data_IF_847369256147
#
_entry.id   IF_847369256147
#
_cell.length_a   1.000
_cell.length_b   1.000
_cell.length_c   1.000
_cell.angle_alpha   90.00
_cell.angle_beta   90.00
_cell.angle_gamma   90.00
#
_symmetry.space_group_name_H-M   'P 1'
#
loop_
_entity.id
_entity.type
_entity.pdbx_description
1 polymer ?
#
# COMPACT_ATOMS: atom_id res chain seq x y z
N UNK A 1 19.47 -2.97 -0.09
CA UNK A 1 19.65 -1.63 0.10
C UNK A 1 20.94 -1.65 -1.31
N UNK A 2 21.48 -1.64 -1.40
CA UNK A 2 22.67 -2.37 -2.56
C UNK A 2 21.98 -2.52 -4.13
N UNK A 3 21.20 -2.96 -4.33
CA UNK A 3 19.91 -3.03 -5.61
C UNK A 3 19.38 -1.41 -5.79
N UNK A 4 19.47 -0.87 -5.20
CA UNK A 4 18.08 0.39 -4.84
C UNK A 4 19.17 1.15 -5.32
N UNK A 5 20.40 0.95 -4.80
CA UNK A 5 21.53 2.28 -5.03
C UNK A 5 22.00 2.10 -6.38
N UNK A 6 22.27 1.22 -7.10
CA UNK A 6 22.48 1.16 -8.45
C UNK A 6 21.52 0.85 -9.00
N UNK A 7 20.58 0.65 -8.75
CA UNK A 7 19.29 1.31 -10.09
C UNK A 7 19.25 2.99 -10.11
N UNK A 8 19.30 3.65 -9.17
CA UNK A 8 19.10 5.24 -9.34
C UNK A 8 20.82 5.56 -10.17
N UNK A 9 21.64 5.31 -9.93
CA UNK A 9 22.89 5.14 -10.69
C UNK A 9 22.79 5.00 -12.23
N UNK A 10 21.48 4.18 -12.41
CA UNK A 10 21.26 4.12 -14.13
C UNK A 10 21.33 5.40 -14.76
N UNK A 11 21.75 5.81 -15.83
CA UNK A 11 22.01 7.12 -16.59
C UNK A 11 20.14 7.78 -16.56
N UNK A 12 19.40 6.82 -17.35
CA UNK A 12 17.93 7.06 -17.53
C UNK A 12 16.83 7.69 -16.20
N UNK A 13 17.55 6.74 -15.11
CA UNK A 13 17.01 6.73 -13.76
C UNK A 13 16.99 7.95 -13.17
N UNK A 14 18.70 8.40 -13.37
CA UNK A 14 19.37 9.77 -12.58
C UNK A 14 18.67 10.80 -13.68
N UNK A 15 18.30 10.84 -14.71
CA UNK A 15 18.33 12.11 -15.29
C UNK A 15 16.49 12.22 -15.63
N UNK A 16 15.64 11.22 -15.39
CA UNK A 16 13.64 10.91 -15.56
C UNK A 16 13.46 11.79 -14.15
N UNK A 17 12.42 12.60 -14.58
CA UNK A 17 11.56 14.02 -13.57
C UNK A 17 10.75 12.34 -12.37
N UNK A 18 10.69 11.59 -12.90
CA UNK A 18 9.96 10.30 -12.18
C UNK A 18 10.84 9.13 -11.26
N UNK A 19 11.86 9.99 -11.02
CA UNK A 19 12.13 9.48 -9.82
C UNK A 19 13.01 10.77 -8.94
N UNK A 20 13.40 10.75 -7.80
CA UNK A 20 14.16 11.38 -6.60
C UNK A 20 15.27 11.70 -7.33
N UNK A 21 15.89 12.70 -7.09
CA UNK A 21 17.71 13.08 -7.44
C UNK A 21 18.23 12.22 -6.25
N UNK A 22 19.23 11.80 -6.78
CA UNK A 22 20.32 11.28 -5.72
C UNK A 22 21.30 12.69 -5.76
N UNK A 23 21.94 13.31 -4.80
CA UNK A 23 22.86 14.33 -3.97
C UNK A 23 24.22 13.94 -3.78
N UNK A 24 23.84 12.83 -2.99
CA UNK A 24 26.05 12.26 -2.56
C UNK A 24 25.10 11.03 -2.04
N UNK A 25 26.25 9.78 -2.27
CA UNK A 25 26.35 8.86 -1.52
C UNK A 25 27.41 9.11 -0.21
N UNK A 26 26.73 8.98 0.93
CA UNK A 26 27.51 8.34 2.24
C UNK A 26 28.09 7.20 2.33
N UNK A 27 28.84 6.89 2.96
CA UNK A 27 29.40 5.19 3.17
C UNK A 27 28.67 4.82 3.65
N UNK A 28 29.05 3.43 3.10
CA UNK A 28 28.08 2.20 3.36
C UNK A 28 26.87 2.18 3.02
N UNK A 29 26.91 2.61 1.50
CA UNK A 29 25.53 2.48 0.57
C UNK A 29 24.57 3.34 1.42
N UNK A 30 24.31 4.31 2.05
CA UNK A 30 23.75 5.19 2.09
C UNK A 30 23.52 6.05 1.03
N UNK A 31 21.93 6.62 0.52
CA UNK A 31 21.99 7.81 -0.43
C UNK A 31 21.32 8.78 0.15
N UNK A 32 21.99 9.97 0.48
CA UNK A 32 21.06 10.72 0.28
C UNK A 32 20.29 11.53 -1.17
N UNK A 33 19.00 11.53 -0.93
CA UNK A 33 17.67 11.90 -1.94
C UNK A 33 17.18 13.18 -1.79
N UNK A 34 16.90 13.94 -3.23
CA UNK A 34 15.73 14.85 -3.14
C UNK A 34 14.68 14.65 -1.93
N UNK A 35 14.11 15.38 -1.42
CA UNK A 35 13.05 15.82 0.10
C UNK A 35 12.06 15.42 -0.57
N UNK A 36 11.28 15.18 -0.08
CA UNK A 36 10.03 15.36 -0.53
C UNK A 36 9.09 15.90 0.67
N UNK A 37 8.66 17.20 0.45
CA UNK A 37 7.87 18.05 1.30
C UNK A 37 6.28 17.11 2.24
N UNK A 38 5.79 15.86 1.29
CA UNK A 38 4.71 15.13 1.42
C UNK A 38 4.82 14.09 0.80
N UNK A 39 4.03 13.15 0.91
CA UNK A 39 3.66 11.45 0.64
C UNK A 39 2.21 11.62 0.11
N UNK A 40 2.00 10.47 -0.48
CA UNK A 40 0.51 10.13 -0.76
C UNK A 40 -0.02 9.86 0.40
N UNK A 41 0.42 9.23 1.11
CA UNK A 41 0.08 8.63 2.19
C UNK A 41 -0.59 9.60 3.38
N UNK A 42 0.13 10.82 3.17
CA UNK A 42 -0.75 12.52 4.06
C UNK A 42 -1.22 12.68 3.53
N UNK A 43 -1.72 13.17 2.13
CA UNK A 43 -3.04 13.32 1.86
C UNK A 43 -3.94 12.78 2.03
N UNK A 44 -5.12 13.57 2.77
CA UNK A 44 -6.53 12.98 2.52
C UNK A 44 -7.25 12.76 1.39
N UNK A 45 -7.81 11.79 0.43
CA UNK A 45 -8.54 11.70 -0.33
C UNK A 45 -9.71 12.48 -0.01
N UNK A 46 -9.95 13.93 -1.51
CA UNK A 46 -11.58 14.29 -1.04
C UNK A 46 -11.24 14.42 -2.74
N UNK A 47 -13.04 14.21 -3.65
CA UNK A 47 -13.09 14.10 -4.72
C UNK A 47 -13.55 15.29 -5.53
N UNK A 48 -12.73 16.04 -5.92
CA UNK A 48 -12.08 17.43 -6.25
C UNK A 48 -11.31 17.22 -7.70
N UNK A 49 -11.65 18.39 -8.58
CA UNK A 49 -10.69 18.72 -9.54
C UNK A 49 -9.24 18.80 -9.03
N UNK A 50 -8.71 19.41 -7.96
CA UNK A 50 -7.15 19.45 -7.25
C UNK A 50 -6.84 17.95 -7.51
N UNK A 51 -7.64 16.85 -6.49
CA UNK A 51 -6.97 15.53 -6.45
C UNK A 51 -7.27 14.44 -7.88
N UNK A 52 -8.37 14.91 -8.45
CA UNK A 52 -8.00 14.06 -10.07
C UNK A 52 -6.66 14.42 -11.11
N UNK A 53 -6.21 16.02 -10.49
CA UNK A 53 -5.45 16.44 -11.23
C UNK A 53 -3.93 15.89 -10.44
N UNK A 54 -3.95 15.44 -9.61
CA UNK A 54 -2.80 15.03 -8.20
C UNK A 54 -3.39 13.35 -8.96
N UNK A 55 -4.28 12.13 -8.99
CA UNK A 55 -4.09 11.07 -9.48
C UNK A 55 -3.34 11.06 -10.82
N UNK A 56 -3.69 12.29 -11.85
CA UNK A 56 -3.39 12.41 -13.49
C UNK A 56 -1.91 11.85 -13.33
N UNK A 57 -1.47 13.43 -12.64
CA UNK A 57 0.41 13.34 -12.28
C UNK A 57 0.38 12.30 -11.94
N UNK A 58 0.17 11.57 -10.75
CA UNK A 58 0.69 10.38 -10.17
C UNK A 58 0.98 9.12 -11.24
N UNK A 59 -0.38 9.01 -11.73
CA UNK A 59 -0.54 7.96 -12.52
C UNK A 59 0.96 8.23 -14.38
N UNK A 60 1.02 9.12 -14.70
CA UNK A 60 2.05 9.94 -15.26
C UNK A 60 3.24 9.15 -15.09
N UNK A 61 3.62 9.55 -13.61
CA UNK A 61 4.90 9.39 -13.18
C UNK A 61 5.03 7.87 -13.18
N UNK A 62 3.79 7.37 -12.20
CA UNK A 62 4.36 5.74 -12.27
C UNK A 62 4.49 4.76 -13.51
N UNK A 63 3.60 5.23 -15.02
CA UNK A 63 4.05 4.80 -15.73
C UNK A 63 4.86 5.09 -16.49
N UNK A 64 5.40 6.86 -16.83
CA UNK A 64 6.56 6.81 -17.10
C UNK A 64 7.99 6.02 -16.68
N UNK A 65 8.15 5.94 -15.23
CA UNK A 65 9.02 5.48 -14.45
C UNK A 65 9.79 4.13 -15.09
N UNK A 66 8.36 3.12 -15.44
CA UNK A 66 7.92 1.78 -15.75
C UNK A 66 8.62 2.18 -17.34
N UNK A 67 8.44 3.03 -17.89
CA UNK A 67 9.13 2.48 -19.52
C UNK A 67 10.52 3.34 -19.26
N UNK A 68 10.61 4.22 -18.20
CA UNK A 68 12.37 4.26 -18.18
C UNK A 68 13.14 2.81 -17.21
N UNK A 69 12.23 2.04 -16.38
CA UNK A 69 13.08 0.95 -16.10
C UNK A 69 13.14 -0.44 -16.67
N UNK A 70 11.88 -0.38 -17.81
CA UNK A 70 11.76 -1.67 -18.46
C UNK A 70 12.88 -2.05 -20.01
N UNK A 71 13.89 -0.94 -19.81
CA UNK A 71 14.94 -0.59 -20.52
C UNK A 71 16.44 -1.50 -20.07
N UNK A 72 16.02 -1.53 -18.53
CA UNK A 72 17.29 -2.07 -17.85
C UNK A 72 16.65 -3.56 -17.24
N UNK A 73 15.57 -4.52 -17.46
CA UNK A 73 15.03 -5.45 -17.10
C UNK A 73 14.36 -5.31 -15.78
N UNK A 74 14.72 -3.97 -15.00
CA UNK A 74 14.03 -3.99 -13.97
C UNK A 74 13.09 -3.94 -13.67
N UNK A 75 12.15 -5.31 -13.11
CA UNK A 75 10.71 -4.95 -12.81
C UNK A 75 10.96 -3.97 -11.79
N UNK A 76 9.72 -3.28 -11.38
CA UNK A 76 9.84 -1.73 -9.66
C UNK A 76 10.28 -2.56 -9.13
N UNK A 77 10.11 -4.04 -8.62
CA UNK A 77 9.98 -4.43 -7.40
C UNK A 77 11.51 -5.24 -6.83
N UNK A 78 12.30 -4.41 -6.00
CA UNK A 78 13.46 -4.55 -5.61
C UNK A 78 13.69 -6.26 -4.84
N UNK A 79 13.18 -6.89 -5.44
CA UNK A 79 13.14 -8.61 -4.27
C UNK A 79 14.17 -9.81 -5.33
N UNK A 80 14.85 -10.92 -4.72
CA UNK A 80 15.46 -11.71 -6.06
C UNK A 80 14.34 -12.68 -5.50
N UNK A 81 14.61 -13.68 -6.66
CA UNK A 81 13.56 -14.84 -7.12
C UNK A 81 13.31 -16.14 -5.69
N UNK A 82 13.95 -15.41 -4.54
CA UNK A 82 13.41 -16.05 -3.51
C UNK A 82 12.65 -16.05 -2.65
N UNK A 83 12.56 -14.43 -2.23
CA UNK A 83 11.53 -13.91 -1.42
C UNK A 83 10.49 -13.23 -2.15
N UNK A 84 10.08 -13.76 -2.76
CA UNK A 84 8.42 -13.41 -3.65
C UNK A 84 7.45 -13.17 -3.10
N UNK A 85 7.03 -13.64 -1.92
CA UNK A 85 6.47 -13.33 -1.18
C UNK A 85 6.22 -12.20 -0.35
N UNK A 86 7.41 -11.46 0.06
CA UNK A 86 7.24 -10.16 0.29
C UNK A 86 7.43 -8.90 -0.51
N UNK A 87 7.67 -9.18 -1.79
CA UNK A 87 7.93 -8.48 -3.06
C UNK A 87 7.00 -7.24 -3.19
N UNK A 88 6.10 -7.68 -2.62
CA UNK A 88 4.66 -6.09 -2.50
C UNK A 88 4.16 -6.56 -1.04
N UNK A 89 3.94 -5.07 -0.29
CA UNK A 89 2.87 -5.09 0.85
C UNK A 89 1.61 -6.14 0.76
N UNK A 90 0.96 -6.39 1.64
CA UNK A 90 -0.58 -6.95 1.50
C UNK A 90 -1.24 -5.85 0.51
N UNK A 91 -1.49 -4.87 0.97
CA UNK A 91 -2.26 -4.07 0.19
C UNK A 91 -2.19 -3.34 -1.24
N UNK A 92 -0.90 -3.72 -1.94
CA UNK A 92 -0.70 -2.94 -3.04
C UNK A 92 -0.10 -5.15 -3.64
N UNK A 93 -0.03 -5.75 -3.40
CA UNK A 93 -0.21 -7.03 -3.71
C UNK A 93 -0.74 -7.96 -4.78
N UNK A 94 0.08 -7.75 -5.67
CA UNK A 94 -0.97 -8.28 -6.94
C UNK A 94 -1.63 -10.14 -6.51
N UNK A 95 -2.72 -10.25 -7.13
CA UNK A 95 -2.89 -12.14 -6.41
C UNK A 95 -2.52 -12.82 -7.18
N UNK A 96 -1.78 -13.25 -8.31
CA UNK A 96 -0.48 -13.82 -8.56
C UNK A 96 0.67 -13.66 -7.83
N UNK A 97 0.59 -12.74 -6.96
CA UNK A 97 1.85 -12.71 -6.32
C UNK A 97 1.51 -13.61 -4.77
N UNK A 98 0.16 -13.50 -4.40
CA UNK A 98 -0.24 -14.32 -3.36
C UNK A 98 -0.43 -15.82 -3.37
N UNK A 99 0.16 -16.22 -4.85
CA UNK A 99 0.21 -17.63 -5.44
C UNK A 99 1.40 -18.03 -5.47
N UNK A 100 2.44 -17.13 -4.86
CA UNK A 100 3.89 -17.43 -5.71
C UNK A 100 4.35 -17.19 -6.93
N UNK A 101 3.79 -16.39 -7.46
CA UNK A 101 4.25 -15.87 -8.86
C UNK A 101 5.43 -15.17 -8.71
N UNK A 102 6.32 -15.37 -9.86
CA UNK A 102 7.09 -13.90 -9.97
C UNK A 102 6.44 -12.59 -10.17
N UNK A 103 6.73 -11.34 -9.40
CA UNK A 103 6.10 -10.16 -9.86
C UNK A 103 6.09 -9.94 -11.17
N UNK A 104 5.56 -10.03 -12.51
CA UNK A 104 5.24 -9.43 -13.47
C UNK A 104 4.68 -8.09 -13.80
N UNK A 105 4.74 -7.75 -15.33
CA UNK A 105 4.59 -5.99 -15.31
C UNK A 105 3.15 -5.91 -15.17
N UNK A 106 2.27 -7.07 -15.49
CA UNK A 106 0.62 -6.64 -14.45
C UNK A 106 0.87 -6.07 -13.44
N UNK A 107 1.51 -7.38 -12.23
CA UNK A 107 1.73 -6.87 -11.26
C UNK A 107 2.14 -5.57 -10.81
N UNK A 108 2.75 -4.83 -11.74
CA UNK A 108 2.93 -3.13 -11.19
C UNK A 108 1.49 -2.81 -11.85
N UNK A 109 1.21 -2.55 -12.32
CA UNK A 109 -0.03 -1.80 -13.05
C UNK A 109 -1.07 -2.05 -11.12
N UNK A 110 -1.02 -3.37 -11.26
CA UNK A 110 -2.12 -3.70 -10.52
C UNK A 110 -1.50 -3.06 -8.83
N UNK A 111 -0.21 -2.57 -8.87
CA UNK A 111 0.04 -2.07 -7.20
C UNK A 111 -0.50 -0.78 -7.00
N UNK A 112 -0.02 -0.46 -8.58
CA UNK A 112 -0.44 1.04 -8.94
C UNK A 112 -2.02 1.38 -8.78
N UNK A 113 -2.80 0.02 -9.26
CA UNK A 113 -3.77 0.73 -9.06
C UNK A 113 -4.88 0.55 -7.68
N UNK A 114 -4.03 -0.33 -6.84
CA UNK A 114 -4.59 -0.71 -5.57
C UNK A 114 -3.56 0.71 -4.57
N UNK A 115 -3.04 0.81 -5.29
CA UNK A 115 -2.46 1.92 -4.49
C UNK A 115 -3.34 3.39 -4.51
N UNK A 116 -3.65 3.45 -5.22
CA UNK A 116 -4.79 4.32 -5.44
C UNK A 116 -5.80 4.20 -4.74
N UNK A 117 -6.80 2.94 -4.73
CA UNK A 117 -8.13 2.35 -4.26
C UNK A 117 -7.62 2.48 -2.90
N UNK A 118 -6.43 2.04 -2.25
CA UNK A 118 -6.25 1.83 -0.59
C UNK A 118 -6.21 3.43 -0.32
N UNK A 119 -5.23 4.28 -1.05
CA UNK A 119 -5.57 5.97 -0.47
C UNK A 119 -7.24 6.75 -0.75
N UNK A 120 -7.80 6.13 -1.77
CA UNK A 120 -9.28 6.84 -1.97
C UNK A 120 -10.33 6.01 -1.04
N UNK A 121 -10.24 4.53 -0.40
CA UNK A 121 -10.37 4.16 0.50
C UNK A 121 -10.18 3.34 1.44
N UNK A 122 -9.03 3.82 2.09
CA UNK A 122 -8.50 2.74 3.28
C UNK A 122 -8.80 1.64 3.77
N UNK A 123 -8.62 0.91 3.89
CA UNK A 123 -8.31 -0.85 4.19
C UNK A 123 -9.57 -1.45 2.99
N UNK A 124 -9.20 -1.26 2.22
CA UNK A 124 -10.22 -2.28 1.45
C UNK A 124 -9.78 -3.21 0.67
N UNK A 125 -8.32 -3.41 0.70
CA UNK A 125 -7.30 -4.10 0.65
C UNK A 125 -6.22 -4.38 1.43
N UNK A 126 -5.97 -5.65 1.15
CA UNK A 126 -4.56 -6.13 1.89
C UNK A 126 -5.36 -6.51 3.88
N UNK A 127 -4.37 -6.22 4.76
CA UNK A 127 -4.17 -7.42 5.98
C UNK A 127 -5.22 -6.14 6.85
N UNK A 128 -5.49 -4.72 6.93
CA UNK A 128 -6.43 -3.87 6.92
C UNK A 128 -7.43 -4.84 7.78
N UNK A 129 -8.11 -4.40 8.80
CA UNK A 129 -8.99 -5.24 9.97
C UNK A 129 -9.40 -6.73 9.79
N UNK A 130 -7.91 -7.31 9.98
CA UNK A 130 -7.84 -8.72 9.93
C UNK A 130 -7.92 -8.78 11.77
N UNK A 131 -8.96 -9.98 11.79
CA UNK A 131 -8.88 -10.24 13.10
C UNK A 131 -8.03 -10.60 14.09
N UNK A 132 -7.01 -11.15 13.16
CA UNK A 132 -5.58 -11.92 13.64
C UNK A 132 -4.37 -11.79 12.93
N UNK A 133 -3.56 -11.67 13.14
CA UNK A 133 -2.10 -11.62 12.64
C UNK A 133 -1.59 -12.76 11.08
N UNK A 134 -1.83 -14.07 12.50
CA UNK A 134 -1.89 -14.88 11.58
C UNK A 134 -3.14 -15.45 10.16
N UNK A 135 -3.75 -14.78 10.29
CA UNK A 135 -4.72 -14.60 8.91
C UNK A 135 -4.53 -13.60 8.26
N UNK A 136 -3.23 -12.37 8.04
CA UNK A 136 -3.29 -11.48 7.30
C UNK A 136 -3.10 -11.56 6.06
N UNK A 137 -2.67 -13.09 5.69
CA UNK A 137 -2.46 -13.26 4.08
C UNK A 137 -3.67 -14.00 3.78
N UNK A 138 -4.48 -14.93 4.47
CA UNK A 138 -5.61 -15.45 3.91
C UNK A 138 -6.46 -13.95 3.97
N UNK A 139 -6.78 -13.55 4.88
CA UNK A 139 -7.33 -12.10 5.09
C UNK A 139 -7.44 -11.32 3.27
N UNK A 140 -6.39 -10.61 3.08
CA UNK A 140 -6.00 -10.46 2.04
C UNK A 140 -6.29 -10.87 0.83
N UNK A 141 -6.24 -12.14 0.87
CA UNK A 141 -6.52 -12.62 -0.34
C UNK A 141 -8.22 -13.03 -0.82
N UNK A 142 -8.95 -12.94 0.52
CA UNK A 142 -10.56 -13.08 0.69
C UNK A 142 -11.24 -11.69 0.27
N UNK A 143 -10.27 -10.73 0.54
CA UNK A 143 -10.72 -9.63 -0.10
C UNK A 143 -10.98 -9.31 -1.99
N UNK A 144 -9.80 -10.18 -2.34
CA UNK A 144 -9.17 -9.41 -3.65
C UNK A 144 -10.70 -10.39 -4.54
N UNK A 145 -11.57 -11.39 -4.53
CA UNK A 145 -12.47 -12.16 -5.10
C UNK A 145 -13.87 -11.27 -4.82
N UNK A 146 -13.90 -10.41 -3.53
CA UNK A 146 -15.23 -9.98 -2.98
C UNK A 146 -15.04 -8.53 -3.81
N UNK A 147 -14.03 -7.83 -3.94
CA UNK A 147 -14.01 -6.76 -5.27
C UNK A 147 -14.18 -7.05 -6.77
N UNK A 148 -13.90 -8.23 -7.54
CA UNK A 148 -13.30 -8.42 -7.89
C UNK A 148 -14.55 -10.24 -8.20
N UNK A 149 -15.68 -9.90 -8.03
CA UNK A 149 -16.28 -11.68 -8.78
C UNK A 149 -16.12 -12.48 -9.64
N UNK A 150 -15.74 -11.88 -10.72
CA UNK A 150 -15.18 -12.35 -11.87
C UNK A 150 -13.83 -12.94 -11.68
N UNK A 151 -12.85 -12.57 -10.51
CA UNK A 151 -11.74 -13.06 -10.41
C UNK A 151 -11.51 -14.38 -10.07
N UNK A 152 -11.36 -15.41 -10.49
CA UNK A 152 -10.87 -16.71 -9.95
C UNK A 152 -9.41 -16.97 -9.27
N UNK A 153 -9.75 -17.23 -8.29
CA UNK A 153 -8.27 -17.42 -7.68
C UNK A 153 -7.48 -18.84 -7.49
N UNK A 154 -6.45 -18.68 -8.84
CA UNK A 154 -5.89 -20.03 -9.54
C UNK A 154 -4.92 -20.95 -8.49
N UNK A 155 -4.81 -22.48 -8.89
CA UNK A 155 -4.43 -22.62 -8.40
C UNK A 155 -2.94 -22.34 -8.12
N UNK A 156 -2.60 -22.30 -6.35
CA UNK A 156 -1.01 -22.35 -6.13
C UNK A 156 0.09 -23.26 -6.57
N UNK A 157 1.17 -22.92 -6.20
CA UNK A 157 2.35 -23.37 -7.07
C UNK A 157 3.23 -24.63 -5.83
N UNK A 158 2.79 -23.91 -4.49
CA UNK A 158 2.83 -24.78 -3.38
C UNK A 158 1.91 -25.30 -2.70
N UNK A 159 2.55 -26.63 -2.03
CA UNK A 159 1.37 -26.80 -0.87
C UNK A 159 0.98 -26.00 0.40
N UNK A 160 1.76 -24.79 0.88
CA UNK A 160 1.85 -24.15 1.93
C UNK A 160 0.63 -23.09 1.19
N UNK A 161 0.63 -22.82 0.02
CA UNK A 161 0.10 -21.53 -0.67
C UNK A 161 -1.86 -22.33 -0.66
N UNK A 162 -1.14 -24.02 -1.21
CA UNK A 162 -2.82 -24.38 -1.47
C UNK A 162 -3.74 -24.32 0.29
N UNK A 163 -3.07 -24.57 1.77
CA UNK A 163 -4.19 -24.16 2.56
C UNK A 163 -4.24 -22.80 2.38
N UNK A 164 -3.53 -21.75 2.30
CA UNK A 164 -4.02 -20.65 2.36
C UNK A 164 -5.17 -19.77 1.34
N UNK A 165 -5.25 -20.50 0.23
CA UNK A 165 -6.17 -20.51 -0.97
C UNK A 165 -6.88 -20.90 -0.18
N UNK A 166 -7.42 -22.38 0.34
CA UNK A 166 -8.13 -22.97 0.64
C UNK A 166 -9.36 -22.29 1.75
N UNK A 167 -8.48 -21.82 3.00
CA UNK A 167 -8.78 -21.51 3.79
C UNK A 167 -9.61 -20.12 3.28
N UNK A 168 -9.08 -18.90 2.36
CA UNK A 168 -9.29 -17.79 1.74
C UNK A 168 -10.64 -18.01 0.92
N UNK A 169 -10.43 -19.13 0.46
CA UNK A 169 -12.04 -19.50 -0.47
C UNK A 169 -13.24 -20.00 0.68
N UNK A 170 -12.82 -20.70 1.70
CA UNK A 170 -13.71 -21.16 2.89
C UNK A 170 -14.05 -19.73 3.44
N UNK A 171 -13.65 -18.67 3.82
CA UNK A 171 -14.02 -17.31 4.40
C UNK A 171 -14.95 -16.74 3.48
N UNK A 172 -14.53 -16.62 1.90
CA UNK A 172 -15.00 -16.02 1.09
C UNK A 172 -17.06 -16.66 0.55
N UNK A 173 -16.93 -17.94 1.30
CA UNK A 173 -17.98 -18.30 1.18
C UNK A 173 -18.97 -18.45 2.28
N UNK A 174 -18.84 -17.72 3.45
CA UNK A 174 -18.90 -17.65 4.65
C UNK A 174 -19.66 -16.07 4.82
N UNK A 175 -19.18 -15.42 3.81
CA UNK A 175 -19.62 -13.70 4.62
C UNK A 175 -20.67 -13.05 3.55
N UNK A 176 -21.55 -12.15 3.56
CA UNK A 176 -22.54 -11.97 3.35
C UNK A 176 -22.24 -10.33 2.61
N UNK A 177 -21.82 -10.01 1.47
CA UNK A 177 -21.49 -8.64 1.06
C UNK A 177 -20.00 -7.95 1.28
N UNK A 178 -19.79 -7.60 0.68
CA UNK A 178 -18.30 -6.58 0.85
C UNK A 178 -18.72 -5.31 1.88
N UNK A 179 -20.06 -5.15 2.01
CA UNK A 179 -20.39 -3.58 2.92
C UNK A 179 -20.61 -4.09 4.60
N UNK A 180 -20.27 -5.16 5.12
CA UNK A 180 -20.22 -5.67 5.98
C UNK A 180 -18.74 -5.51 6.62
N UNK A 181 -17.94 -5.31 5.53
CA UNK A 181 -16.22 -5.18 5.88
C UNK A 181 -16.01 -3.42 6.23
N UNK A 182 -16.54 -2.87 5.96
CA UNK A 182 -16.39 -0.89 5.78
C UNK A 182 -16.84 -0.55 7.19
N UNK A 183 -17.49 -1.14 7.77
CA UNK A 183 -18.22 -0.17 9.18
C UNK A 183 -17.44 -0.77 10.54
N UNK A 184 -16.23 -0.71 10.71
CA UNK A 184 -15.24 -0.62 11.86
C UNK A 184 -14.58 0.29 12.36
N UNK A 185 -15.58 0.87 13.34
CA UNK A 185 -15.67 2.01 14.57
C UNK A 185 -14.11 2.69 14.46
N UNK A 186 -14.79 4.65 13.99
CA UNK A 186 -13.53 5.13 14.31
C UNK A 186 -14.37 5.42 15.85
N UNK A 187 -14.27 4.89 16.39
CA UNK A 187 -14.49 5.33 18.09
C UNK A 187 -13.42 6.65 18.20
N UNK A 188 -14.80 7.85 18.02
CA UNK A 188 -14.48 9.11 18.74
C UNK A 188 -14.29 8.68 20.22
N UNK A 189 -13.00 8.62 20.80
CA UNK A 189 -12.71 8.79 22.35
C UNK A 189 -13.32 10.14 22.96
N UNK A 190 -15.00 10.22 23.20
CA UNK A 190 -15.27 11.34 23.98
C UNK A 190 -14.21 11.34 25.54
N UNK A 191 -13.33 12.52 25.20
CA UNK A 191 -13.13 12.59 26.32
C UNK A 191 -13.41 13.30 27.28
N UNK A 192 -14.30 12.07 28.46
CA UNK A 192 -14.65 12.97 29.84
C UNK A 192 -13.88 14.22 30.19
N UNK A 193 -14.45 15.28 29.66
CA UNK A 193 -13.67 17.04 30.78
C UNK A 193 -14.42 16.89 32.11
N UNK A 194 -13.63 16.15 32.74
CA UNK A 194 -13.58 16.20 34.02
C UNK A 194 -13.40 17.84 34.21
N UNK A 195 -14.47 17.97 35.07
CA UNK A 195 -15.19 19.28 35.48
C UNK A 195 -13.84 19.77 36.50
N UNK A 196 -12.75 20.99 36.11
CA UNK A 196 -12.61 21.84 37.00
C UNK A 196 -13.85 22.74 38.36
N UNK A 197 -13.34 22.69 39.09
CA UNK A 197 -14.19 23.64 40.31
C UNK A 197 -13.30 24.36 40.39
N UNK A 198 -13.86 25.79 39.93
CA UNK A 198 -13.18 27.07 39.74
C UNK A 198 -13.83 27.29 41.75
N UNK A 199 -12.54 27.79 42.21
CA UNK A 199 -12.85 28.59 43.69
C UNK A 199 -13.07 29.66 43.17
N UNK A 200 -14.46 30.03 44.39
CA UNK A 200 -15.37 30.98 44.28
C UNK A 200 -14.58 31.96 44.99
N UNK A 201 -14.26 33.53 44.55
CA UNK A 201 -13.94 34.51 44.75
C UNK A 201 -13.87 35.17 46.39
N UNK A 202 -13.03 35.99 47.18
CA UNK A 202 -13.59 36.99 47.95
C UNK A 202 -12.28 38.18 47.81
N UNK A 203 -12.12 39.04 47.29
CA UNK A 203 -12.60 40.23 48.07
C UNK A 203 -11.29 41.19 47.57
N UNK A 204 -11.03 42.47 46.78
CA UNK A 204 -10.39 43.44 46.85
C UNK A 204 -11.39 44.94 47.21
N UNK A 205 -11.20 45.17 48.25
CA UNK A 205 -11.85 46.75 48.86
C UNK A 205 -11.25 47.27 50.25
N UNK A 206 -10.60 48.26 49.85
CA UNK A 206 -9.88 49.09 50.84
C UNK A 206 -11.03 49.78 51.52
#
# INVERSE_FOLDING_TARGET
>A
MQLEVLTYRLPRVASAECFRKIYDMIVDSTIDLEWLDTTLAELEYHPNMRTYSLIRSLLRAAFTSRVVLEDYKYVNTVVPVGELLNAQPYAIRAPEVFLGKACTEPSQVWAVAAMLLCWIKPGVLGAWDSPHPLINEVWAMTKIPRLFPYWEISTPETDTLVLAVNSARSLNRGARSISDFTFGRRDKKGGDAAAVKRPSSIHSGT
#
